data_IF_239022745133
#
_entry.id   IF_239022745133
#
_cell.length_a   1.000
_cell.length_b   1.000
_cell.length_c   1.000
_cell.angle_alpha   90.00
_cell.angle_beta   90.00
_cell.angle_gamma   90.00
#
_symmetry.space_group_name_H-M   'P 1'
#
loop_
_entity.id
_entity.type
_entity.pdbx_description
1 polymer ?
#
# COMPACT_ATOMS: atom_id res chain seq x y z
N UNK A 1 8.76 -4.65 12.77
CA UNK A 1 9.03 -5.72 11.80
C UNK A 1 10.09 -5.14 11.03
N UNK A 2 10.87 -5.52 10.26
CA UNK A 2 11.44 -5.47 9.35
C UNK A 2 10.96 -5.71 7.66
N UNK A 3 10.81 -5.05 6.64
CA UNK A 3 10.46 -5.15 5.67
C UNK A 3 11.66 -5.54 4.34
N UNK A 4 11.50 -6.49 3.77
CA UNK A 4 12.86 -7.20 3.01
C UNK A 4 11.81 -6.85 1.09
N UNK A 5 12.25 -6.08 0.67
CA UNK A 5 11.81 -5.62 -0.80
C UNK A 5 11.92 -4.20 -1.00
N UNK A 6 10.40 -4.24 -1.76
CA UNK A 6 10.16 -2.89 -2.19
C UNK A 6 10.50 -2.67 -4.13
N UNK A 7 10.00 -1.81 -4.75
CA UNK A 7 10.35 -1.09 -5.61
C UNK A 7 11.27 -1.95 -6.55
N UNK A 8 11.89 -2.53 -7.37
CA UNK A 8 13.06 -2.97 -7.91
C UNK A 8 13.93 -3.51 -7.25
N UNK A 9 13.31 -4.00 -5.83
CA UNK A 9 14.27 -5.27 -5.61
C UNK A 9 14.22 -6.53 -5.85
N UNK A 10 14.69 -7.16 -6.76
CA UNK A 10 15.30 -8.23 -7.44
C UNK A 10 15.65 -9.22 -6.53
N UNK A 11 15.73 -10.21 -7.62
CA UNK A 11 16.21 -11.49 -6.42
C UNK A 11 15.03 -13.01 -6.35
N UNK A 12 13.58 -12.18 -5.84
CA UNK A 12 12.77 -12.82 -5.05
C UNK A 12 12.37 -14.22 -6.14
N UNK A 13 12.40 -13.85 -7.21
CA UNK A 13 11.89 -15.10 -8.46
C UNK A 13 12.74 -16.37 -8.33
N UNK A 14 14.45 -15.70 -8.40
CA UNK A 14 15.31 -16.54 -8.20
C UNK A 14 15.35 -17.28 -6.89
N UNK A 15 15.70 -16.87 -5.87
CA UNK A 15 15.40 -17.14 -4.75
C UNK A 15 14.35 -17.88 -3.90
N UNK A 16 13.06 -17.89 -4.49
CA UNK A 16 12.17 -18.69 -4.51
C UNK A 16 11.79 -20.03 -5.24
N UNK A 17 12.47 -19.99 -6.23
CA UNK A 17 12.40 -20.89 -7.17
C UNK A 17 13.05 -22.60 -6.76
N UNK A 18 13.21 -22.61 -5.43
CA UNK A 18 14.16 -23.68 -5.11
C UNK A 18 14.06 -23.82 -3.94
N UNK A 19 14.49 -24.72 -2.95
CA UNK A 19 14.23 -25.05 -1.40
C UNK A 19 15.37 -24.26 -1.14
N UNK A 20 16.35 -24.56 -1.32
CA UNK A 20 18.27 -23.77 -0.79
C UNK A 20 17.75 -22.90 -0.80
N UNK A 21 17.17 -21.65 -1.94
CA UNK A 21 17.23 -20.65 -2.03
C UNK A 21 16.37 -19.98 -1.39
N UNK A 22 14.97 -20.92 -1.23
CA UNK A 22 13.89 -20.48 0.01
C UNK A 22 14.64 -20.31 1.70
N UNK A 23 15.04 -21.16 1.96
CA UNK A 23 16.03 -21.31 3.14
C UNK A 23 17.01 -20.91 2.76
N UNK A 24 18.25 -20.27 2.74
CA UNK A 24 18.74 -19.09 2.38
C UNK A 24 18.37 -17.55 2.66
N UNK A 25 17.31 -17.41 1.77
CA UNK A 25 16.47 -16.62 2.44
C UNK A 25 15.38 -16.19 3.49
N UNK A 26 15.32 -17.32 4.27
CA UNK A 26 14.38 -17.24 5.40
C UNK A 26 15.61 -16.94 6.37
N UNK A 27 17.18 -17.48 6.53
CA UNK A 27 18.06 -17.91 7.38
C UNK A 27 18.35 -16.37 7.53
N UNK A 28 19.20 -15.58 6.45
CA UNK A 28 19.60 -14.23 6.09
C UNK A 28 18.56 -13.24 6.58
N UNK A 29 17.39 -13.44 6.40
CA UNK A 29 15.95 -12.16 6.98
C UNK A 29 15.94 -12.72 8.45
N UNK A 30 16.02 -14.15 8.58
CA UNK A 30 15.97 -14.00 10.18
C UNK A 30 17.20 -13.37 11.26
N UNK A 31 18.02 -13.75 10.05
CA UNK A 31 19.81 -12.81 10.90
C UNK A 31 19.90 -11.88 10.96
N UNK A 32 18.76 -10.75 10.30
CA UNK A 32 18.64 -9.32 10.32
C UNK A 32 17.86 -9.25 11.10
N UNK A 33 16.93 -9.77 11.45
CA UNK A 33 15.85 -9.52 12.22
C UNK A 33 16.21 -9.99 13.40
N UNK A 34 17.24 -10.63 13.88
CA UNK A 34 17.73 -10.97 15.44
C UNK A 34 18.64 -10.24 15.57
N UNK A 35 19.66 -9.55 14.66
CA UNK A 35 20.76 -8.62 14.85
C UNK A 35 19.69 -7.42 15.33
N UNK A 36 19.16 -6.92 14.75
CA UNK A 36 18.48 -5.69 15.16
C UNK A 36 17.59 -5.62 16.11
N UNK A 37 16.69 -6.87 16.65
CA UNK A 37 15.67 -6.70 17.59
C UNK A 37 14.40 -6.69 16.60
N UNK A 38 14.16 -6.64 15.49
CA UNK A 38 12.97 -6.74 15.36
C UNK A 38 11.87 -7.79 15.90
N UNK A 39 10.76 -7.48 15.83
CA UNK A 39 9.85 -8.64 15.71
C UNK A 39 9.01 -8.83 14.98
N UNK A 40 9.62 -9.40 13.59
CA UNK A 40 9.04 -9.75 12.59
C UNK A 40 9.65 -9.75 11.38
N UNK A 41 9.34 -9.86 10.25
CA UNK A 41 9.79 -10.12 8.66
C UNK A 41 8.30 -9.45 8.12
N UNK A 42 8.41 -8.45 7.60
CA UNK A 42 7.71 -8.06 6.13
C UNK A 42 8.30 -8.49 4.74
N UNK A 43 7.20 -9.11 3.84
CA UNK A 43 8.24 -9.82 2.12
C UNK A 43 7.36 -8.25 1.72
N UNK A 44 7.95 -7.85 0.77
CA UNK A 44 7.70 -6.70 -0.33
C UNK A 44 8.01 -7.05 -1.38
N UNK A 45 7.31 -8.27 -2.04
CA UNK A 45 7.75 -8.84 -3.34
C UNK A 45 7.15 -7.82 -4.40
N UNK A 46 7.54 -7.24 -5.49
CA UNK A 46 6.60 -6.32 -6.37
C UNK A 46 7.18 -6.81 -7.78
N UNK A 47 6.52 -7.37 -8.01
CA UNK A 47 5.20 -8.22 -7.91
C UNK A 47 5.44 -9.78 -8.60
N UNK A 48 5.21 -10.67 -7.16
CA UNK A 48 5.13 -12.28 -8.06
C UNK A 48 4.33 -12.38 -9.71
N UNK A 49 5.12 -12.89 -10.13
CA UNK A 49 5.34 -12.86 -11.87
C UNK A 49 4.88 -11.71 -12.71
N UNK A 50 5.10 -11.09 -12.64
CA UNK A 50 5.50 -9.84 -12.81
C UNK A 50 6.52 -9.01 -12.99
N UNK A 51 7.23 -8.40 -14.17
CA UNK A 51 8.29 -7.79 -14.76
C UNK A 51 8.15 -6.07 -14.54
N UNK A 52 7.28 -5.57 -14.34
CA UNK A 52 7.04 -4.17 -14.26
C UNK A 52 7.71 -3.05 -13.60
N UNK A 53 8.39 -3.69 -12.56
CA UNK A 53 10.15 -3.30 -11.64
C UNK A 53 10.81 -3.08 -12.22
N UNK A 54 10.87 -3.83 -13.49
CA UNK A 54 12.06 -4.44 -13.73
C UNK A 54 13.12 -5.55 -13.74
N UNK A 55 12.25 -6.27 -12.72
CA UNK A 55 13.16 -7.43 -12.27
C UNK A 55 12.47 -9.03 -12.86
N UNK A 56 13.19 -9.66 -12.75
CA UNK A 56 13.10 -11.11 -12.73
C UNK A 56 11.73 -11.74 -12.23
N UNK A 57 11.16 -12.17 -13.51
CA UNK A 57 9.66 -13.03 -13.48
C UNK A 57 9.87 -14.76 -13.90
N UNK A 58 8.68 -15.36 -13.63
CA UNK A 58 8.70 -16.70 -13.73
C UNK A 58 6.98 -16.73 -14.03
N UNK A 59 6.58 -17.35 -14.47
CA UNK A 59 4.95 -18.16 -14.39
C UNK A 59 4.60 -18.85 -13.39
N UNK A 60 6.04 -19.54 -12.41
CA UNK A 60 5.99 -20.51 -11.16
C UNK A 60 5.92 -19.35 -9.72
N UNK A 61 6.29 -18.48 -10.19
CA UNK A 61 6.13 -16.92 -9.10
C UNK A 61 5.25 -16.98 -7.74
N UNK A 62 4.28 -17.43 -8.59
CA UNK A 62 2.54 -16.94 -7.55
C UNK A 62 3.04 -18.73 -6.53
N UNK A 63 2.96 -19.64 -7.20
CA UNK A 63 3.71 -20.95 -6.73
C UNK A 63 4.51 -20.89 -4.89
N UNK A 64 5.67 -20.31 -6.14
CA UNK A 64 7.13 -20.22 -5.26
C UNK A 64 7.02 -19.31 -4.40
N UNK A 65 5.74 -18.03 -4.66
CA UNK A 65 5.65 -17.49 -3.22
C UNK A 65 5.36 -18.61 -1.89
N UNK A 66 3.86 -18.66 -2.43
CA UNK A 66 3.30 -19.60 -1.07
C UNK A 66 4.51 -20.25 -0.61
N UNK A 67 5.43 -20.74 -1.00
CA UNK A 67 6.29 -21.72 -0.74
C UNK A 67 7.61 -20.84 0.31
N UNK A 68 7.68 -19.81 -0.36
CA UNK A 68 8.60 -18.97 0.75
C UNK A 68 8.06 -18.41 1.47
N UNK A 69 6.62 -18.25 1.68
CA UNK A 69 6.34 -17.88 2.79
C UNK A 69 5.99 -18.56 3.86
N UNK A 70 5.35 -19.67 3.51
CA UNK A 70 5.40 -21.19 4.01
C UNK A 70 7.00 -21.58 5.02
N UNK A 71 8.37 -21.52 4.12
CA UNK A 71 9.36 -21.55 4.64
C UNK A 71 9.84 -20.71 5.55
N UNK A 72 9.32 -19.64 5.35
CA UNK A 72 9.70 -18.01 6.29
C UNK A 72 9.14 -18.80 7.81
N UNK A 73 7.56 -18.87 7.80
CA UNK A 73 6.93 -18.86 8.92
C UNK A 73 7.08 -19.89 9.83
N UNK A 74 8.02 -21.15 8.81
CA UNK A 74 8.38 -22.44 9.60
C UNK A 74 9.46 -22.31 10.24
N UNK A 75 10.64 -20.95 10.02
CA UNK A 75 11.39 -20.71 10.44
C UNK A 75 11.25 -19.63 11.48
N UNK A 76 10.34 -18.69 11.59
CA UNK A 76 10.21 -17.75 12.57
C UNK A 76 9.18 -19.07 13.61
N UNK A 77 8.59 -19.57 13.53
CA UNK A 77 7.62 -20.83 14.80
C UNK A 77 8.74 -21.49 15.44
N UNK A 78 10.34 -21.95 14.35
CA UNK A 78 11.08 -22.58 15.21
C UNK A 78 11.92 -21.09 16.41
N UNK A 79 12.23 -20.21 15.65
CA UNK A 79 12.86 -18.81 16.92
C UNK A 79 11.72 -18.78 17.78
N UNK A 80 10.60 -19.02 17.65
CA UNK A 80 9.28 -18.01 18.40
C UNK A 80 9.51 -19.66 19.85
N UNK A 81 10.04 -20.99 19.61
CA UNK A 81 10.09 -21.99 20.11
C UNK A 81 11.18 -21.80 21.01
N UNK A 82 12.10 -21.50 20.66
CA UNK A 82 13.80 -20.87 21.23
C UNK A 82 13.67 -20.12 22.53
N UNK A 83 12.94 -18.94 22.00
CA UNK A 83 13.10 -17.17 22.55
C UNK A 83 11.89 -16.95 23.68
N UNK A 84 10.38 -18.31 23.45
CA UNK A 84 9.33 -17.98 24.16
C UNK A 84 8.56 -16.47 23.36
N UNK A 85 9.07 -15.71 22.22
CA UNK A 85 8.55 -14.66 21.67
C UNK A 85 7.71 -15.11 20.51
N UNK A 86 7.06 -14.37 20.20
CA UNK A 86 5.93 -14.70 18.97
C UNK A 86 6.71 -13.24 17.73
N UNK A 87 7.20 -14.35 16.54
CA UNK A 87 7.86 -13.37 15.69
C UNK A 87 6.08 -13.15 14.71
N UNK A 88 5.72 -12.42 13.57
CA UNK A 88 4.94 -12.03 13.25
C UNK A 88 5.80 -12.06 11.77
N UNK A 89 4.92 -12.05 10.79
CA UNK A 89 5.04 -12.54 8.88
C UNK A 89 4.15 -11.61 8.60
N UNK A 90 4.22 -10.57 7.37
CA UNK A 90 3.42 -9.90 6.99
C UNK A 90 4.04 -9.91 5.06
N UNK A 91 3.02 -9.71 4.68
CA UNK A 91 3.37 -8.68 3.09
C UNK A 91 3.15 -7.88 2.40
N UNK A 92 3.53 -7.25 1.63
CA UNK A 92 2.91 -5.63 1.14
C UNK A 92 2.80 -6.16 -0.35
N UNK A 93 1.59 -5.69 -0.49
CA UNK A 93 0.92 -6.15 -2.09
C UNK A 93 0.18 -5.09 -2.50
N UNK A 94 0.38 -4.89 -4.25
CA UNK A 94 -0.42 -4.41 -5.07
C UNK A 94 -2.21 -4.07 -4.54
N UNK A 95 -2.45 -3.05 -5.01
CA UNK A 95 -3.73 -2.65 -5.00
C UNK A 95 -4.74 -2.88 -6.57
N UNK A 96 -6.16 -3.55 -6.28
CA UNK A 96 -6.40 -4.16 -7.30
C UNK A 96 -6.59 -5.63 -7.93
N UNK A 97 -7.88 -5.90 -8.13
CA UNK A 97 -7.85 -7.60 -8.61
C UNK A 97 -6.65 -7.53 -9.58
N UNK A 98 -5.99 -7.45 -10.15
CA UNK A 98 -5.01 -7.89 -10.99
C UNK A 98 -4.07 -8.12 -9.99
N UNK A 99 -3.83 -8.11 -8.87
CA UNK A 99 -2.66 -8.24 -8.09
C UNK A 99 -3.05 -9.57 -6.97
N UNK A 100 -4.58 -9.89 -7.02
CA UNK A 100 -5.16 -11.43 -6.83
C UNK A 100 -5.07 -12.30 -7.17
N UNK A 101 -4.60 -12.02 -8.41
CA UNK A 101 -4.46 -13.46 -9.33
C UNK A 101 -3.02 -13.83 -8.90
N UNK A 102 -1.98 -13.02 -8.79
CA UNK A 102 -0.85 -13.20 -8.82
C UNK A 102 -0.29 -13.73 -7.53
N UNK A 103 -0.62 -14.32 -6.53
CA UNK A 103 -0.88 -14.68 -5.20
C UNK A 103 -1.51 -15.89 -5.01
N UNK A 104 -1.71 -16.83 -4.36
CA UNK A 104 -2.79 -18.34 -3.77
C UNK A 104 -3.17 -17.64 -2.40
N UNK A 105 -3.82 -16.76 -2.64
CA UNK A 105 -4.41 -16.28 -1.13
C UNK A 105 -5.28 -17.08 -0.21
N UNK A 106 -5.66 -18.12 -0.50
CA UNK A 106 -6.65 -18.72 0.40
C UNK A 106 -5.29 -19.87 1.17
N UNK A 107 -4.67 -19.71 0.24
CA UNK A 107 -3.36 -20.99 1.14
C UNK A 107 -2.63 -20.00 2.02
N UNK A 108 -2.23 -18.90 1.63
CA UNK A 108 -1.28 -18.15 2.83
C UNK A 108 -1.94 -17.46 3.63
N UNK A 109 -3.05 -17.50 3.53
CA UNK A 109 -4.44 -16.71 4.81
C UNK A 109 -3.48 -17.61 6.40
N UNK A 110 -3.64 -18.54 6.08
CA UNK A 110 -3.35 -19.33 7.72
C UNK A 110 -1.71 -18.56 8.28
N UNK A 111 -0.78 -18.57 7.11
CA UNK A 111 0.57 -18.32 7.59
C UNK A 111 0.98 -17.09 7.52
N UNK A 112 0.03 -16.05 7.02
CA UNK A 112 0.46 -14.63 7.58
C UNK A 112 -0.58 -14.03 8.65
N UNK A 113 0.38 -12.87 9.75
CA UNK A 113 -0.44 -11.94 10.45
C UNK A 113 -0.93 -11.09 9.87
N UNK A 114 -0.49 -10.41 9.20
CA UNK A 114 -0.75 -9.61 8.01
C UNK A 114 -0.64 -9.53 6.54
N UNK A 115 -1.74 -8.87 5.83
CA UNK A 115 -1.61 -8.51 4.51
C UNK A 115 -1.74 -6.56 3.91
N UNK A 116 -0.45 -6.08 3.65
CA UNK A 116 -0.28 -4.69 4.07
C UNK A 116 -0.68 -4.14 2.18
N UNK A 117 -2.12 -3.85 2.33
CA UNK A 117 -2.57 -3.93 1.16
C UNK A 117 -2.20 -2.46 0.69
N UNK A 118 -1.28 -1.92 -0.48
CA UNK A 118 -0.54 -0.65 -0.87
C UNK A 118 -1.82 0.27 -1.84
N UNK A 119 -2.69 -0.06 -0.62
CA UNK A 119 -3.59 1.23 -1.42
C UNK A 119 -3.63 3.08 -1.66
N UNK A 120 -2.38 2.91 -2.83
CA UNK A 120 -1.99 3.67 -3.16
C UNK A 120 -1.16 3.85 -4.52
N UNK A 121 -0.75 4.75 -5.16
CA UNK A 121 -0.15 4.37 -6.67
C UNK A 121 -1.59 3.66 -7.74
N UNK A 122 -3.00 4.03 -7.39
CA UNK A 122 -3.63 3.25 -8.02
C UNK A 122 -4.40 4.11 -8.98
N UNK A 123 -3.40 4.85 -9.63
CA UNK A 123 -3.57 6.10 -10.71
C UNK A 123 -3.73 5.06 -11.90
N UNK A 124 -4.19 5.47 -13.12
CA UNK A 124 -4.67 4.97 -13.98
C UNK A 124 -3.81 5.56 -15.17
N UNK A 125 -3.48 4.96 -16.51
CA UNK A 125 -2.48 5.50 -17.40
C UNK A 125 -2.74 6.25 -18.38
N UNK A 126 -4.20 6.26 -18.39
CA UNK A 126 -4.99 6.92 -19.98
C UNK A 126 -5.48 8.22 -19.24
N UNK A 127 -5.61 8.38 -18.04
CA UNK A 127 -6.33 9.44 -17.47
C UNK A 127 -5.67 10.16 -16.21
N UNK A 128 -6.53 11.28 -15.91
CA UNK A 128 -5.98 11.67 -14.48
C UNK A 128 -7.16 11.47 -13.42
N UNK A 129 -6.76 10.56 -12.43
CA UNK A 129 -7.33 9.83 -11.41
C UNK A 129 -6.96 9.99 -10.09
N UNK A 130 -7.72 9.88 -9.22
CA UNK A 130 -7.44 9.95 -7.61
C UNK A 130 -5.96 8.38 -7.42
N UNK A 131 -5.08 8.35 -6.39
CA UNK A 131 -4.17 7.41 -6.54
C UNK A 131 -4.72 6.70 -5.14
N UNK A 132 -4.97 7.12 -4.09
CA UNK A 132 -5.22 6.58 -2.70
C UNK A 132 -6.56 6.41 -2.29
N UNK A 133 -7.61 6.86 -3.06
CA UNK A 133 -9.36 6.70 -2.80
C UNK A 133 -9.76 6.01 -2.14
N UNK A 134 -10.24 6.43 -0.95
CA UNK A 134 -10.64 5.75 0.11
C UNK A 134 -12.06 4.59 -0.83
N UNK A 135 -12.81 5.37 -1.49
CA UNK A 135 -14.44 4.53 -2.44
C UNK A 135 -14.21 5.29 -3.73
N UNK A 136 -14.87 4.36 -4.60
CA UNK A 136 -14.80 4.79 -6.04
C UNK A 136 -15.45 5.85 -6.53
N UNK A 137 -14.51 7.09 -7.64
CA UNK A 137 -14.94 8.58 -7.42
C UNK A 137 -16.52 8.85 -7.86
N UNK A 138 -16.83 9.77 -7.82
CA UNK A 138 -17.88 10.37 -8.27
C UNK A 138 -17.92 11.46 -9.30
N UNK A 139 -16.59 11.64 -9.98
CA UNK A 139 -16.26 12.70 -10.87
C UNK A 139 -16.19 11.52 -11.87
N UNK A 140 -15.36 10.29 -12.00
CA UNK A 140 -15.07 9.29 -12.94
C UNK A 140 -15.47 8.27 -13.05
N UNK A 141 -16.05 7.31 -13.69
CA UNK A 141 -16.04 5.93 -13.91
C UNK A 141 -14.79 5.18 -14.04
N UNK A 142 -14.62 3.79 -13.17
CA UNK A 142 -13.47 3.66 -13.67
C UNK A 142 -12.42 3.94 -12.61
N UNK A 143 -11.22 2.84 -12.75
CA UNK A 143 -10.61 3.11 -11.33
C UNK A 143 -10.19 2.04 -10.00
N UNK A 144 -9.67 2.06 -9.27
CA UNK A 144 -9.41 1.33 -8.38
C UNK A 144 -9.62 2.15 -7.16
N UNK A 145 -10.23 1.08 -5.76
CA UNK A 145 -10.09 2.24 -4.68
C UNK A 145 -10.06 1.15 -3.80
N UNK A 146 -9.43 2.19 -2.11
CA UNK A 146 -9.08 0.94 -1.22
C UNK A 146 -10.12 0.29 -0.26
N UNK A 147 -11.13 0.43 -0.66
CA UNK A 147 -12.43 -0.21 -0.53
C UNK A 147 -12.46 -1.25 -1.35
N UNK A 148 -12.70 -1.03 -2.75
CA UNK A 148 -13.08 -2.26 -4.01
C UNK A 148 -11.67 -3.22 -3.39
N UNK A 149 -9.92 -2.86 -3.50
CA UNK A 149 -9.21 -3.38 -2.86
C UNK A 149 -9.46 -4.23 -1.84
N UNK A 150 -10.21 -3.86 -0.79
CA UNK A 150 -10.16 -4.74 0.52
C UNK A 150 -11.01 -6.12 0.42
N UNK A 151 -12.67 -5.68 -0.66
CA UNK A 151 -13.32 -6.66 -0.45
C UNK A 151 -12.84 -7.95 -2.17
N UNK A 152 -11.98 -7.27 -3.16
CA UNK A 152 -10.98 -8.48 -3.85
C UNK A 152 -9.91 -9.22 -3.15
N UNK A 153 -9.15 -8.91 -1.93
CA UNK A 153 -8.61 -9.93 -1.08
C UNK A 153 -9.17 -10.74 0.30
N UNK A 154 -10.26 -9.97 0.48
CA UNK A 154 -11.11 -11.23 1.47
C UNK A 154 -11.87 -12.13 0.04
N UNK A 155 -12.23 -11.48 -0.96
CA UNK A 155 -13.34 -12.57 -1.65
C UNK A 155 -12.29 -13.62 -2.10
N UNK A 156 -11.19 -13.02 -2.12
CA UNK A 156 -9.89 -14.12 -2.39
C UNK A 156 -9.44 -15.18 -1.48
N UNK A 157 -9.79 -15.16 -0.32
CA UNK A 157 -9.86 -15.75 0.92
C UNK A 157 -8.93 -15.14 1.84
N UNK A 158 -8.37 -14.00 1.76
CA UNK A 158 -7.73 -13.40 3.46
C UNK A 158 -9.00 -12.57 4.44
N UNK A 159 -8.56 -13.00 5.39
CA UNK A 159 -9.43 -13.08 6.86
C UNK A 159 -9.10 -11.20 6.84
N UNK A 160 -10.56 -10.62 7.26
CA UNK A 160 -10.98 -9.10 7.12
C UNK A 160 -9.73 -8.77 8.11
N UNK A 161 -9.61 -9.05 9.41
CA UNK A 161 -8.85 -8.72 10.84
C UNK A 161 -7.11 -8.77 9.91
N UNK A 162 -6.90 -9.28 9.13
CA UNK A 162 -5.56 -9.21 8.80
C UNK A 162 -5.27 -8.31 7.59
N UNK A 163 -6.51 -8.01 6.73
CA UNK A 163 -6.07 -6.93 5.42
C UNK A 163 -5.83 -5.30 6.51
N UNK A 164 -4.17 -4.79 6.07
CA UNK A 164 -4.22 -3.25 6.33
C UNK A 164 -3.77 -2.95 5.17
N UNK A 165 -4.72 -1.39 5.34
CA UNK A 165 -4.93 -0.40 4.36
C UNK A 165 -3.86 0.63 4.42
N UNK A 166 -3.45 0.96 2.93
CA UNK A 166 -2.62 1.95 2.85
C UNK A 166 -3.16 3.44 2.76
N UNK A 167 -2.12 4.48 3.06
CA UNK A 167 -2.13 5.54 3.31
C UNK A 167 -1.15 6.09 1.95
N UNK A 168 -1.18 7.66 1.89
CA UNK A 168 0.10 7.88 1.05
C UNK A 168 0.02 9.11 1.78
N UNK A 169 1.36 9.72 2.14
CA UNK A 169 2.18 10.48 2.21
C UNK A 169 2.61 11.69 1.67
N UNK A 170 2.56 11.28 0.17
CA UNK A 170 2.98 12.12 -0.96
C UNK A 170 1.37 12.43 -1.91
N UNK A 171 2.10 12.98 -3.27
CA UNK A 171 0.19 12.91 -3.85
C UNK A 171 1.38 12.77 -5.32
N UNK A 172 0.45 12.79 -6.20
CA UNK A 172 0.59 12.94 -7.82
C UNK A 172 0.42 14.61 -8.47
N UNK A 173 0.91 15.17 -9.37
CA UNK A 173 0.90 16.16 -10.05
C UNK A 173 0.37 16.06 -11.20
N UNK A 174 -0.06 17.10 -12.26
CA UNK A 174 -0.65 16.46 -13.28
C UNK A 174 -0.73 17.75 -14.29
N UNK A 175 -0.36 18.49 -15.05
CA UNK A 175 -0.61 19.13 -16.16
C UNK A 175 -1.86 19.19 -17.12
N UNK A 176 -2.86 19.65 -16.74
CA UNK A 176 -4.34 19.52 -17.03
C UNK A 176 -5.06 20.95 -17.90
N UNK A 177 -5.92 20.60 -18.07
CA UNK A 177 -6.35 22.15 -19.04
C UNK A 177 -8.36 21.70 -18.96
N UNK A 178 -8.84 23.04 -18.11
CA UNK A 178 -10.36 22.94 -18.41
C UNK A 178 -10.72 22.64 -16.96
N UNK A 179 -12.02 23.08 -16.53
CA UNK A 179 -12.62 23.51 -15.66
C UNK A 179 -12.62 22.06 -14.66
N UNK A 180 -12.68 20.94 -15.25
CA UNK A 180 -13.13 19.85 -14.44
C UNK A 180 -11.47 18.66 -14.88
N UNK A 181 -10.57 18.82 -13.49
CA UNK A 181 -9.31 17.78 -14.52
C UNK A 181 -9.41 16.40 -14.06
N UNK A 182 -10.27 15.98 -13.08
CA UNK A 182 -10.37 14.81 -12.90
C UNK A 182 -11.13 14.00 -13.84
N UNK A 183 -10.67 12.64 -14.48
CA UNK A 183 -11.24 11.80 -15.24
C UNK A 183 -10.81 12.24 -16.80
N UNK A 184 -10.42 13.03 -16.53
CA UNK A 184 -9.32 13.90 -18.08
C UNK A 184 -8.49 12.75 -18.80
N UNK A 185 -8.61 12.15 -20.37
CA UNK A 185 -8.29 11.43 -20.94
C UNK A 185 -7.14 11.84 -21.76
N UNK A 186 -7.66 13.39 -22.29
CA UNK A 186 -6.69 13.94 -23.27
C UNK A 186 -6.20 14.95 -22.84
N UNK A 187 -5.11 15.95 -23.51
CA UNK A 187 -4.21 16.73 -23.09
C UNK A 187 -4.29 16.63 -21.90
N UNK A 188 -3.61 16.09 -20.80
CA UNK A 188 -3.01 15.76 -19.51
C UNK A 188 -1.37 15.07 -19.89
N UNK A 189 -0.42 16.06 -18.83
CA UNK A 189 0.79 15.30 -18.64
C UNK A 189 0.79 15.21 -17.47
N UNK A 190 1.78 13.89 -17.25
CA UNK A 190 2.07 13.69 -15.47
C UNK A 190 3.15 14.23 -15.09
N UNK A 191 2.78 14.86 -14.11
CA UNK A 191 4.11 15.91 -13.19
C UNK A 191 4.77 14.88 -12.41
N UNK A 192 5.18 15.54 -11.22
CA UNK A 192 6.14 14.91 -10.39
C UNK A 192 5.48 13.67 -9.24
N UNK A 193 5.96 13.35 -8.48
CA UNK A 193 5.43 12.59 -7.23
C UNK A 193 6.09 14.36 -6.33
N UNK A 194 5.23 14.64 -5.30
CA UNK A 194 5.38 15.57 -4.17
C UNK A 194 5.13 15.20 -2.72
N UNK A 195 6.07 15.63 -1.79
CA UNK A 195 6.34 14.94 -0.96
C UNK A 195 4.86 15.90 -0.01
N UNK A 196 4.03 15.67 0.76
CA UNK A 196 3.12 15.82 1.39
C UNK A 196 3.84 17.26 2.30
N UNK A 197 4.66 17.46 2.59
CA UNK A 197 5.24 18.49 3.70
C UNK A 197 5.23 19.39 2.28
N UNK A 198 5.76 19.23 1.32
CA UNK A 198 5.90 20.52 0.03
C UNK A 198 3.84 20.72 -0.51
N UNK A 199 3.36 19.49 -0.87
CA UNK A 199 1.69 19.76 -0.86
C UNK A 199 1.46 20.84 -0.02
N UNK A 200 1.52 20.59 1.38
CA UNK A 200 1.26 21.72 2.57
C UNK A 200 1.29 22.73 2.44
N UNK A 201 2.25 23.30 1.75
CA UNK A 201 2.73 24.70 1.60
C UNK A 201 1.94 25.03 0.13
N UNK A 202 1.22 24.46 -0.58
CA UNK A 202 0.76 24.90 -1.23
C UNK A 202 -0.97 25.34 -1.04
N UNK A 203 -1.70 24.88 0.29
CA UNK A 203 -2.84 25.19 1.09
C UNK A 203 -2.66 27.20 1.51
N UNK A 204 -1.71 27.59 1.04
CA UNK A 204 -1.91 28.70 1.39
C UNK A 204 -2.43 29.66 0.01
N UNK A 205 -2.94 30.91 0.93
CA UNK A 205 -3.93 31.45 -0.05
C UNK A 205 -2.99 32.31 -1.51
N UNK A 206 -1.62 32.46 -1.00
CA UNK A 206 -1.08 32.98 -2.30
C UNK A 206 -0.39 32.24 -2.99
N UNK A 207 -0.54 30.83 -3.09
CA UNK A 207 -0.45 29.61 -3.66
C UNK A 207 -1.19 29.58 -5.33
N UNK A 208 -2.22 30.38 -5.57
CA UNK A 208 -2.72 29.78 -6.19
C UNK A 208 -3.64 28.98 -6.51
N UNK A 209 -2.92 27.64 -5.37
CA UNK A 209 -3.80 26.77 -5.61
C UNK A 209 -5.27 26.43 -4.89
N UNK A 210 -6.57 25.99 -5.02
CA UNK A 210 -7.36 25.67 -4.07
C UNK A 210 -7.65 24.32 -3.48
N UNK A 211 -7.94 23.88 -2.78
CA UNK A 211 -8.03 22.39 -2.06
C UNK A 211 -9.86 22.29 -2.33
N UNK A 212 -9.50 20.90 -3.34
CA UNK A 212 -11.35 20.37 -3.73
C UNK A 212 -11.06 19.20 -3.20
N UNK A 213 -12.41 18.18 -3.37
CA UNK A 213 -12.93 16.90 -2.99
C UNK A 213 -13.81 16.52 -3.65
N UNK A 214 -13.35 15.11 -3.64
CA UNK A 214 -14.26 14.14 -4.63
C UNK A 214 -15.06 13.12 -3.31
N UNK A 215 -16.19 14.41 -2.70
CA UNK A 215 -16.68 13.59 -1.49
C UNK A 215 -17.07 12.10 -1.86
N UNK A 216 -17.51 11.69 -3.03
CA UNK A 216 -17.85 9.90 -2.99
C UNK A 216 -16.15 9.21 -2.69
N UNK A 217 -15.84 9.84 -3.44
CA UNK A 217 -14.00 9.03 -3.08
C UNK A 217 -13.45 9.20 -1.93
N UNK A 218 -14.15 10.37 -1.17
CA UNK A 218 -13.01 10.21 0.22
C UNK A 218 -12.01 10.86 -0.08
N UNK A 219 -11.54 12.06 -1.04
CA UNK A 219 -10.04 12.31 -1.48
C UNK A 219 -10.59 13.50 -1.80
N UNK A 220 -9.06 14.06 -1.26
CA UNK A 220 -8.52 15.36 -1.74
C UNK A 220 -8.05 15.79 -3.20
N UNK A 221 -7.98 16.71 -4.44
CA UNK A 221 -7.00 17.22 -4.60
C UNK A 221 -6.49 19.20 -4.42
N UNK A 222 -5.57 19.42 -4.91
CA UNK A 222 -5.40 20.85 -5.27
C UNK A 222 -5.72 20.91 -6.61
N UNK A 223 -6.28 22.55 -6.92
CA UNK A 223 -6.05 22.75 -8.58
C UNK A 223 -6.08 24.34 -8.76
N UNK A 224 -5.05 24.69 -9.49
CA UNK A 224 -5.26 26.12 -9.71
C UNK A 224 -5.72 26.76 -11.26
N UNK A 225 -5.72 25.62 -12.16
CA UNK A 225 -6.70 25.68 -13.32
C UNK A 225 -5.98 25.08 -14.73
N UNK A 226 -4.40 24.95 -14.48
CA UNK A 226 -3.43 24.19 -15.03
C UNK A 226 -2.75 22.88 -14.42
N UNK A 227 -2.62 23.04 -12.71
CA UNK A 227 -2.50 22.20 -12.83
C UNK A 227 -2.97 21.34 -11.35
N UNK A 228 -3.15 19.97 -11.40
CA UNK A 228 -3.84 18.87 -10.34
C UNK A 228 -2.49 18.41 -9.56
N UNK A 229 -2.90 18.28 -8.44
CA UNK A 229 -2.05 17.29 -7.44
C UNK A 229 -3.57 16.47 -6.44
N UNK A 230 -2.81 15.01 -7.21
CA UNK A 230 -3.73 14.04 -5.97
C UNK A 230 -3.15 13.30 -4.86
N UNK A 231 -3.48 13.60 -3.75
CA UNK A 231 -3.11 13.25 -2.29
C UNK A 231 -3.80 12.14 -1.33
N UNK A 232 -3.29 12.15 0.03
CA UNK A 232 -4.05 12.23 1.27
C UNK A 232 -4.16 13.62 1.71
N UNK A 233 -4.64 14.12 2.48
CA UNK A 233 -4.72 14.81 3.54
C UNK A 233 -5.27 14.14 4.92
N UNK A 234 -5.02 14.83 6.09
CA UNK A 234 -5.55 14.90 7.58
C UNK A 234 -7.13 14.20 7.33
N UNK A 235 -7.50 14.50 6.38
CA UNK A 235 -9.50 13.91 6.88
C UNK A 235 -9.24 12.73 5.83
N UNK A 236 -9.02 12.33 4.84
CA UNK A 236 -8.63 11.25 3.92
C UNK A 236 -8.48 9.86 4.93
N UNK A 237 -7.06 10.41 5.68
CA UNK A 237 -6.39 9.47 6.17
C UNK A 237 -7.18 9.14 7.58
N UNK A 238 -8.00 10.57 8.22
CA UNK A 238 -8.81 10.07 9.68
C UNK A 238 -10.18 9.01 8.85
N UNK A 239 -11.05 9.49 7.35
CA UNK A 239 -11.59 8.53 6.61
C UNK A 239 -11.51 7.12 6.70
N UNK A 240 -10.39 6.94 6.27
CA UNK A 240 -9.46 5.68 6.00
C UNK A 240 -9.49 4.80 7.57
N UNK A 241 -8.96 5.41 8.57
CA UNK A 241 -9.04 5.19 9.77
C UNK A 241 -10.79 4.63 10.18
N UNK A 242 -11.50 5.54 10.08
CA UNK A 242 -12.74 5.11 10.32
C UNK A 242 -13.69 3.87 9.60
N UNK A 243 -13.16 3.68 8.34
CA UNK A 243 -13.27 2.79 7.38
C UNK A 243 -12.62 0.87 8.04
N UNK A 244 -11.73 1.55 8.32
CA UNK A 244 -10.68 0.46 9.40
C UNK A 244 -11.59 -0.27 10.30
N UNK A 245 -11.91 0.61 11.26
CA UNK A 245 -12.89 0.42 12.07
C UNK A 245 -14.35 -0.17 11.84
N UNK A 246 -14.95 0.42 10.81
CA UNK A 246 -16.14 -0.11 10.44
C UNK A 246 -16.47 -1.42 9.66
N UNK A 247 -15.00 -1.97 9.38
CA UNK A 247 -15.04 -2.94 8.59
C UNK A 247 -13.93 -3.78 8.92
N UNK A 248 -13.70 -4.09 10.37
CA UNK A 248 -12.88 -4.85 11.34
C UNK A 248 -11.67 -5.23 10.69
N UNK A 249 -10.98 -4.34 9.74
CA UNK A 249 -9.74 -4.40 9.32
C UNK A 249 -8.38 -4.44 10.32
N UNK A 250 -7.47 -5.01 9.72
CA UNK A 250 -6.51 -5.25 10.94
C UNK A 250 -6.10 -3.83 11.23
N UNK A 251 -5.73 -3.06 10.62
CA UNK A 251 -5.04 -1.71 10.46
C UNK A 251 -4.97 -0.65 9.19
N UNK A 252 -3.89 0.19 9.52
CA UNK A 252 -3.72 1.03 8.72
C UNK A 252 -1.99 1.06 8.83
N UNK A 253 -1.44 1.44 7.61
CA UNK A 253 -0.02 1.45 7.39
C UNK A 253 0.04 2.91 6.80
N UNK A 254 0.85 2.90 6.10
CA UNK A 254 1.36 4.28 5.20
C UNK A 254 2.95 4.52 4.60
N UNK A 255 2.79 5.32 3.26
CA UNK A 255 4.37 5.30 2.83
C UNK A 255 4.31 6.82 2.57
N UNK A 256 5.20 7.38 3.05
CA UNK A 256 6.29 7.58 4.21
C UNK A 256 6.69 8.02 5.32
N UNK A 257 6.87 7.74 6.24
CA UNK A 257 6.60 8.41 7.12
C UNK A 257 7.84 9.94 7.12
N UNK A 258 8.93 10.16 5.99
CA UNK A 258 9.79 11.28 6.06
C UNK A 258 9.00 12.00 4.81
N UNK A 259 8.12 11.37 4.32
CA UNK A 259 7.27 12.52 3.17
C UNK A 259 6.62 13.93 3.90
N UNK A 260 6.16 13.70 5.43
CA UNK A 260 5.59 14.22 6.46
C UNK A 260 6.41 14.72 7.52
N UNK A 261 7.30 16.33 7.32
CA UNK A 261 8.23 16.46 8.04
C UNK A 261 7.06 17.55 9.65
N UNK A 262 5.72 17.54 9.52
CA UNK A 262 4.93 18.42 10.60
C UNK A 262 4.74 17.21 11.10
N UNK A 263 4.22 16.24 10.89
CA UNK A 263 3.68 14.86 11.44
C UNK A 263 2.03 14.80 11.58
N UNK A 264 1.75 15.70 10.61
CA UNK A 264 0.08 16.11 10.72
C UNK A 264 -0.48 15.13 10.13
N UNK A 265 -0.03 14.38 9.38
CA UNK A 265 -0.91 13.15 9.19
C UNK A 265 -0.76 11.91 10.06
N UNK A 266 0.40 11.58 10.75
CA UNK A 266 0.29 10.89 11.63
C UNK A 266 -0.75 11.21 12.71
N UNK A 267 -0.22 12.43 13.42
CA UNK A 267 -1.35 12.56 14.00
C UNK A 267 -3.09 12.85 13.78
N UNK A 268 -3.62 13.21 12.46
CA UNK A 268 -4.84 12.81 12.11
C UNK A 268 -5.32 10.93 12.29
N UNK A 269 -3.93 10.25 11.42
CA UNK A 269 -4.29 8.99 12.00
C UNK A 269 -4.38 8.24 13.63
N UNK A 270 -3.20 9.15 14.40
CA UNK A 270 -3.62 8.63 15.54
C UNK A 270 -4.79 9.32 16.48
N UNK A 271 -5.43 10.32 15.91
CA UNK A 271 -6.52 11.02 16.33
C UNK A 271 -8.05 10.62 16.04
N UNK A 272 -8.04 9.71 15.18
CA UNK A 272 -9.35 9.24 14.28
C UNK A 272 -8.95 7.85 14.98
N UNK A 273 -7.93 7.37 15.02
CA UNK A 273 -8.29 5.46 16.28
C UNK A 273 -8.73 5.80 17.85
N UNK A 274 -7.72 6.69 18.06
CA UNK A 274 -8.48 6.98 19.58
C UNK A 274 -9.99 7.68 19.93
N UNK A 275 -10.62 8.45 18.81
CA UNK A 275 -11.72 8.64 18.87
C UNK A 275 -13.04 7.40 19.37
N UNK A 276 -12.47 6.16 18.36
CA UNK A 276 -12.81 4.48 18.31
C UNK A 276 -13.01 3.49 19.27
N UNK A 277 -11.85 4.21 20.12
CA UNK A 277 -11.36 3.56 21.30
C UNK A 277 -11.85 4.07 22.73
N UNK A 278 -13.06 5.09 22.44
CA UNK A 278 -13.77 5.66 23.18
C UNK A 278 -15.05 5.59 23.07
#
# INVERSE_FOLDING_TARGET
MISVGGWGAGGFSEAASTEEGRIRFAETALDVMRRHGFSGIDVDWEYPGRSDAGIASSPEDKHNFTLLLKTLRAHLDRESEKTGKTYLLSIAVGAGAAFTRDIELAEINPILDYVNLMTYDMKEWDRVTHHSNLCPSGEYAGGWSAAQTVDAYHEGGIDTEKLVIGGAFYGHSYDVTGEHPLGQTENFRRGKNLRYSHIRTLFAEDSGYRLYRDEAARAPYLYNGEHIIIFDDAQALADKVNFVYDRGLGGIMFWEFNEDDSGELVAAIAGAAKKREL
#
